data_IF_083655981327
#
_entry.id   IF_083655981327
#
_cell.length_a   1.000
_cell.length_b   1.000
_cell.length_c   1.000
_cell.angle_alpha   90.00
_cell.angle_beta   90.00
_cell.angle_gamma   90.00
#
_symmetry.space_group_name_H-M   'P 1'
#
loop_
_entity.id
_entity.type
_entity.pdbx_description
1 polymer ?
#
# COMPACT_ATOMS: atom_id res chain seq x y z
N UNK A 1 -11.19 -17.34 49.71
CA UNK A 1 -10.29 -17.21 48.45
C UNK A 1 -10.70 -16.72 47.24
N UNK A 2 -10.49 -15.21 46.81
CA UNK A 2 -10.76 -14.77 45.79
C UNK A 2 -9.44 -14.42 44.21
N UNK A 3 -9.51 -16.13 43.96
CA UNK A 3 -8.51 -16.15 42.76
C UNK A 3 -8.92 -14.88 41.50
N UNK A 4 -8.16 -14.02 42.11
CA UNK A 4 -7.69 -12.53 40.46
C UNK A 4 -6.93 -13.55 39.81
N UNK A 5 -7.78 -13.79 38.50
CA UNK A 5 -7.46 -13.76 37.44
C UNK A 5 -7.16 -12.58 37.01
N UNK A 6 -5.73 -11.87 37.08
CA UNK A 6 -5.36 -11.20 36.03
C UNK A 6 -4.67 -11.42 34.35
N UNK A 7 -5.84 -11.00 33.93
CA UNK A 7 -5.74 -11.23 32.56
C UNK A 7 -5.25 -9.95 32.39
N UNK A 8 -3.91 -10.53 32.13
CA UNK A 8 -2.68 -9.59 31.22
C UNK A 8 -3.60 -9.36 29.77
N UNK A 9 -4.35 -8.52 29.78
CA UNK A 9 -4.14 -7.79 28.32
C UNK A 9 -2.74 -7.17 27.97
N UNK A 10 -2.31 -8.37 27.37
CA UNK A 10 -1.06 -8.28 26.53
C UNK A 10 -1.32 -6.57 25.53
N UNK A 11 -0.86 -5.46 26.24
CA UNK A 11 -0.96 -4.33 25.25
C UNK A 11 0.66 -3.93 24.69
N UNK A 12 0.72 -4.86 23.81
CA UNK A 12 2.10 -5.40 22.82
C UNK A 12 1.50 -4.79 21.44
N UNK A 13 1.52 -3.78 21.71
CA UNK A 13 1.28 -2.10 20.47
C UNK A 13 2.57 -1.69 19.90
N UNK A 14 3.41 -2.99 19.84
CA UNK A 14 4.55 -3.09 19.14
C UNK A 14 4.67 -2.81 17.66
N UNK A 15 5.84 -1.42 17.36
CA UNK A 15 6.23 -1.13 16.10
C UNK A 15 6.56 -2.35 15.63
N UNK A 16 7.20 -3.58 15.44
CA UNK A 16 7.43 -4.37 14.74
C UNK A 16 7.00 -4.99 13.87
N UNK A 17 5.45 -4.80 13.55
CA UNK A 17 4.74 -4.80 12.71
C UNK A 17 4.44 -4.14 11.30
N UNK A 18 5.31 -3.39 10.85
CA UNK A 18 5.85 -2.49 9.80
C UNK A 18 6.41 -3.33 8.93
N UNK A 19 5.86 -3.55 7.44
CA UNK A 19 6.34 -4.75 6.28
C UNK A 19 7.69 -4.03 5.89
N UNK A 20 8.28 -4.82 5.69
CA UNK A 20 9.72 -4.16 5.19
C UNK A 20 9.92 -5.00 3.63
N UNK A 21 10.10 -4.25 2.54
CA UNK A 21 10.72 -5.06 1.67
C UNK A 21 11.86 -5.01 1.69
N UNK A 22 12.68 -6.12 1.04
CA UNK A 22 13.90 -6.73 0.99
C UNK A 22 14.76 -5.75 0.15
N UNK A 23 15.90 -5.19 0.61
CA UNK A 23 16.47 -3.53 -0.25
C UNK A 23 17.08 -4.39 -2.06
N UNK A 24 17.21 -5.66 -1.93
CA UNK A 24 17.27 -6.22 -3.50
C UNK A 24 15.46 -5.86 -4.03
N UNK A 25 14.43 -5.72 -3.88
CA UNK A 25 13.16 -5.81 -4.64
C UNK A 25 13.07 -3.80 -4.11
N UNK A 26 14.24 -3.48 -3.55
CA UNK A 26 13.48 -2.06 -3.09
C UNK A 26 14.78 -1.48 -4.47
N UNK A 27 15.59 -1.76 -4.86
CA UNK A 27 16.50 -1.50 -6.33
C UNK A 27 15.66 -1.67 -6.78
N UNK A 28 15.13 -2.87 -7.52
CA UNK A 28 14.49 -3.16 -8.56
C UNK A 28 13.33 -2.27 -8.81
N UNK A 29 12.42 -1.78 -7.62
CA UNK A 29 11.37 -1.15 -7.78
C UNK A 29 11.52 -0.09 -8.26
N UNK A 30 12.74 0.72 -7.48
CA UNK A 30 12.85 2.19 -7.79
C UNK A 30 13.63 2.30 -8.93
N UNK A 31 14.47 1.83 -9.78
CA UNK A 31 14.67 1.61 -11.59
C UNK A 31 13.82 1.46 -11.97
N UNK A 32 12.86 0.15 -11.85
CA UNK A 32 11.34 0.13 -12.48
C UNK A 32 9.87 1.51 -12.91
N UNK A 33 9.78 2.05 -11.40
CA UNK A 33 9.16 2.99 -11.80
C UNK A 33 9.52 4.28 -12.52
N UNK A 34 11.05 4.44 -11.86
CA UNK A 34 11.25 5.49 -13.04
C UNK A 34 11.47 5.10 -14.21
N UNK A 35 12.16 3.85 -15.17
CA UNK A 35 12.35 3.94 -16.40
C UNK A 35 10.79 3.45 -16.98
N UNK A 36 9.65 3.01 -16.39
CA UNK A 36 8.29 2.19 -17.04
C UNK A 36 6.85 3.71 -16.44
N UNK A 37 6.76 4.43 -15.12
CA UNK A 37 6.10 5.09 -14.81
C UNK A 37 6.54 6.57 -14.76
N UNK A 38 7.75 6.82 -15.25
CA UNK A 38 8.24 8.10 -14.98
C UNK A 38 8.25 8.81 -13.61
N UNK A 39 8.66 7.86 -12.99
CA UNK A 39 8.65 8.94 -11.99
C UNK A 39 10.31 9.16 -11.70
N UNK A 40 10.00 10.46 -11.18
CA UNK A 40 11.37 10.76 -10.06
C UNK A 40 12.02 9.91 -9.15
N UNK A 41 13.25 10.16 -8.72
CA UNK A 41 13.99 9.14 -7.51
C UNK A 41 12.76 9.33 -6.42
N UNK A 42 12.80 10.42 -5.85
CA UNK A 42 12.19 10.76 -4.75
C UNK A 42 10.78 10.55 -4.63
N UNK A 43 10.16 10.46 -5.65
CA UNK A 43 8.37 10.12 -5.72
C UNK A 43 8.39 8.92 -6.42
N UNK A 44 9.42 7.89 -6.63
CA UNK A 44 9.33 6.14 -6.44
C UNK A 44 9.86 5.82 -5.00
N UNK A 45 10.84 6.58 -4.43
CA UNK A 45 11.10 6.15 -3.11
C UNK A 45 9.75 6.27 -2.28
N UNK A 46 9.57 7.43 -2.36
CA UNK A 46 8.05 7.93 -1.46
C UNK A 46 7.38 7.22 -1.67
N UNK A 47 6.96 6.27 -2.72
CA UNK A 47 5.60 5.36 -3.61
C UNK A 47 6.12 3.63 -2.59
N UNK A 48 7.49 3.65 -2.87
CA UNK A 48 7.90 2.47 -2.19
C UNK A 48 7.30 2.11 -0.60
N UNK A 49 8.07 3.56 -0.28
CA UNK A 49 7.62 3.45 1.36
C UNK A 49 6.01 3.76 1.52
N UNK A 50 5.63 3.98 1.04
CA UNK A 50 3.89 3.48 1.27
C UNK A 50 3.53 2.36 0.69
N UNK A 51 4.06 1.72 -0.26
CA UNK A 51 3.69 0.55 -0.35
C UNK A 51 3.73 -0.69 0.59
N UNK A 52 4.96 -0.19 1.28
CA UNK A 52 5.35 -1.06 2.91
C UNK A 52 4.45 -0.64 3.76
N UNK A 53 3.42 0.32 3.56
CA UNK A 53 2.61 1.05 4.69
C UNK A 53 1.52 0.22 4.26
N UNK A 54 1.14 -0.16 3.19
CA UNK A 54 -0.05 -0.60 2.63
C UNK A 54 -0.22 -2.52 2.72
N UNK A 55 0.87 -2.83 2.42
CA UNK A 55 1.54 -3.96 2.58
C UNK A 55 1.26 -4.39 4.07
N UNK A 56 1.67 -3.51 5.10
CA UNK A 56 1.32 -3.61 6.47
C UNK A 56 -0.25 -3.56 6.59
N UNK A 57 -0.81 -2.36 6.49
CA UNK A 57 -2.30 -2.48 6.34
C UNK A 57 -3.23 -3.84 6.15
N UNK A 58 -2.40 -4.58 4.87
CA UNK A 58 -3.10 -5.81 4.50
C UNK A 58 -2.27 -7.08 5.56
N UNK A 59 -2.00 -6.62 5.92
CA UNK A 59 -1.25 -7.76 6.77
C UNK A 59 -1.57 -7.61 8.58
N UNK A 60 -2.68 -6.18 8.47
CA UNK A 60 -3.37 -6.15 9.49
C UNK A 60 -5.09 -6.52 9.66
N UNK A 61 -5.18 -6.62 8.75
CA UNK A 61 -6.44 -7.27 8.18
C UNK A 61 -7.17 -5.73 7.54
N UNK A 62 -6.55 -4.59 7.23
CA UNK A 62 -7.30 -3.71 7.15
C UNK A 62 -7.94 -4.09 5.40
N UNK A 63 -9.05 -3.36 5.05
CA UNK A 63 -9.76 -3.72 4.01
C UNK A 63 -10.07 -2.24 2.90
N UNK A 64 -9.56 -2.35 1.95
CA UNK A 64 -9.74 -1.45 1.06
C UNK A 64 -8.60 -1.69 -0.30
N UNK A 65 -8.47 -0.47 -0.95
CA UNK A 65 -7.67 -0.39 -2.05
C UNK A 65 -6.47 0.58 -2.10
N UNK A 66 -5.72 0.15 -3.16
CA UNK A 66 -4.47 1.03 -2.97
C UNK A 66 -4.50 2.54 -3.77
N UNK A 67 -3.76 3.08 -3.74
CA UNK A 67 -3.85 4.44 -4.01
C UNK A 67 -2.88 4.33 -5.72
N UNK A 68 -3.24 5.25 -7.05
CA UNK A 68 -3.12 4.86 -8.13
C UNK A 68 -1.55 4.48 -8.39
N UNK A 69 -0.57 5.48 -7.32
CA UNK A 69 1.15 5.02 -7.17
C UNK A 69 1.08 4.13 -6.74
N UNK A 70 0.18 3.56 -5.28
CA UNK A 70 0.65 2.36 -4.46
C UNK A 70 0.72 1.10 -5.89
N UNK A 71 -0.63 1.23 -6.21
CA UNK A 71 -1.12 0.30 -7.70
C UNK A 71 -0.14 0.12 -7.92
N UNK A 72 0.65 1.25 -9.25
CA UNK A 72 1.81 0.98 -10.03
C UNK A 72 2.85 0.10 -9.35
N UNK A 73 3.48 0.74 -7.77
CA UNK A 73 4.44 0.00 -7.21
C UNK A 73 4.35 -1.40 -7.22
N UNK A 74 3.04 -1.72 -6.48
CA UNK A 74 2.59 -3.14 -6.37
C UNK A 74 2.84 -3.54 -7.71
N UNK A 75 2.10 -3.62 -8.61
CA UNK A 75 2.15 -4.10 -9.86
C UNK A 75 3.23 -3.76 -10.19
N UNK A 76 4.67 -3.64 -10.47
CA UNK A 76 5.99 -3.73 -10.53
C UNK A 76 7.00 -4.72 -9.97
N UNK A 77 6.13 -4.56 -8.06
CA UNK A 77 6.34 -5.78 -7.60
C UNK A 77 6.49 -7.59 -8.25
N UNK A 78 5.14 -7.21 -8.61
CA UNK A 78 4.78 -8.37 -8.79
C UNK A 78 5.38 -8.86 -10.42
N UNK A 79 6.11 -8.36 -11.19
CA UNK A 79 6.53 -8.43 -12.53
C UNK A 79 7.71 -9.32 -12.19
N UNK A 80 8.58 -8.84 -11.31
CA UNK A 80 9.51 -9.84 -10.32
C UNK A 80 9.10 -10.77 -10.03
N UNK A 81 8.37 -11.77 -10.58
CA UNK A 81 7.58 -13.33 -10.11
C UNK A 81 8.85 -13.71 -8.73
N UNK A 82 9.56 -14.41 -9.34
CA UNK A 82 10.19 -14.81 -7.96
C UNK A 82 10.76 -14.08 -6.87
N UNK A 83 10.93 -13.00 -7.34
CA UNK A 83 11.41 -12.01 -5.89
C UNK A 83 9.84 -11.61 -5.41
N UNK A 84 8.72 -11.55 -5.48
CA UNK A 84 7.20 -11.77 -5.27
C UNK A 84 6.82 -12.49 -4.43
N UNK A 85 7.38 -13.17 -5.22
CA UNK A 85 6.76 -15.00 -4.04
C UNK A 85 7.45 -14.94 -3.14
N UNK A 86 8.86 -15.12 -2.78
CA UNK A 86 9.69 -15.24 -1.73
C UNK A 86 9.19 -13.96 -0.93
N UNK A 87 8.93 -12.39 -1.49
CA UNK A 87 8.54 -11.24 -0.35
C UNK A 87 7.07 -12.11 0.14
N UNK A 88 6.10 -12.50 -0.41
CA UNK A 88 4.96 -12.70 -0.11
C UNK A 88 4.70 -13.94 0.31
N UNK A 89 5.68 -15.28 0.65
CA UNK A 89 5.73 -16.59 1.22
C UNK A 89 6.07 -16.24 2.75
N UNK A 90 7.18 -15.03 2.58
CA UNK A 90 8.16 -14.30 3.82
C UNK A 90 6.73 -13.43 4.89
N UNK A 91 6.52 -12.49 4.49
CA UNK A 91 5.80 -11.23 4.77
C UNK A 91 4.19 -12.53 5.29
N UNK A 92 3.57 -13.05 4.52
CA UNK A 92 1.87 -13.58 4.52
C UNK A 92 2.12 -14.92 4.82
N UNK A 93 3.08 -15.61 4.30
CA UNK A 93 3.30 -16.92 4.76
C UNK A 93 2.34 -17.78 3.27
N UNK A 94 2.28 -16.79 1.99
CA UNK A 94 0.98 -17.65 0.97
C UNK A 94 1.88 -16.15 -0.08
N UNK A 95 1.50 -16.47 -1.04
CA UNK A 95 1.46 -15.68 -2.38
C UNK A 95 0.23 -14.86 -2.11
N UNK A 96 0.86 -13.62 -2.06
CA UNK A 96 -0.39 -12.09 -1.72
C UNK A 96 -0.77 -11.76 -3.38
N UNK A 97 -2.22 -12.43 -3.87
CA UNK A 97 -2.65 -11.97 -4.76
C UNK A 97 -2.95 -10.12 -4.86
N UNK A 98 -3.05 -9.78 -5.90
CA UNK A 98 -3.49 -8.71 -6.20
C UNK A 98 -4.57 -8.30 -7.41
N UNK A 99 -5.23 -8.05 -7.45
CA UNK A 99 -6.47 -7.09 -8.51
C UNK A 99 -6.05 -5.57 -8.98
N UNK A 100 -5.84 -5.73 -10.43
CA UNK A 100 -5.20 -4.12 -10.33
C UNK A 100 -6.75 -3.42 -10.28
N UNK A 101 -5.80 -2.56 -9.83
CA UNK A 101 -7.28 -1.16 -9.69
C UNK A 101 -7.30 -0.72 -11.07
N UNK A 102 -8.65 -0.52 -11.85
CA UNK A 102 -8.83 0.02 -12.62
C UNK A 102 -9.72 1.40 -12.25
N UNK A 103 -9.13 2.66 -12.58
CA UNK A 103 -9.89 4.14 -12.23
C UNK A 103 -10.35 4.52 -13.28
N UNK A 104 -10.41 3.67 -14.53
CA UNK A 104 -11.54 4.06 -15.89
C UNK A 104 -13.14 4.18 -15.40
N UNK A 105 -13.48 3.59 -14.70
CA UNK A 105 -14.97 3.92 -14.45
C UNK A 105 -15.49 4.96 -13.69
N UNK A 106 -14.70 4.98 -12.69
CA UNK A 106 -15.21 6.40 -11.79
C UNK A 106 -16.06 7.51 -12.81
N UNK A 107 -16.59 7.06 -13.15
CA UNK A 107 -17.87 8.17 -13.51
C UNK A 107 -18.16 8.82 -12.42
N UNK A 108 -18.09 10.55 -12.28
CA UNK A 108 -18.29 11.05 -11.37
C UNK A 108 -19.94 11.78 -10.54
N UNK A 109 -20.76 10.44 -10.62
CA UNK A 109 -22.09 10.34 -9.61
C UNK A 109 -21.68 11.46 -8.99
N UNK A 110 -21.75 12.71 -8.85
CA UNK A 110 -22.47 13.76 -7.60
C UNK A 110 -22.69 13.35 -6.22
N UNK A 111 -21.68 12.96 -6.02
CA UNK A 111 -21.25 12.91 -3.78
C UNK A 111 -20.26 12.90 -4.05
N UNK A 112 -19.95 14.29 -3.68
CA UNK A 112 -18.38 14.65 -2.87
C UNK A 112 -17.88 14.18 -1.49
N UNK A 113 -18.69 13.09 -0.75
CA UNK A 113 -18.77 12.70 0.18
C UNK A 113 -18.59 11.48 0.67
N UNK A 114 -17.71 10.74 -0.49
CA UNK A 114 -17.47 9.12 -0.46
C UNK A 114 -15.76 9.54 -0.17
N UNK A 115 -15.05 9.24 0.72
CA UNK A 115 -13.82 8.74 0.88
C UNK A 115 -13.24 7.77 -0.19
N UNK A 116 -12.41 8.12 -0.38
CA UNK A 116 -11.66 7.37 -1.43
C UNK A 116 -11.40 5.42 -0.84
N UNK A 117 -11.27 4.47 -1.47
CA UNK A 117 -10.74 3.37 -0.74
C UNK A 117 -9.57 3.67 -0.38
N UNK A 118 -8.54 3.77 -0.87
CA UNK A 118 -7.10 4.50 -0.13
C UNK A 118 -7.02 5.15 0.89
N UNK A 119 -7.60 6.07 0.60
CA UNK A 119 -7.99 7.09 1.81
C UNK A 119 -8.18 6.58 3.03
N UNK A 120 -9.11 5.39 2.77
CA UNK A 120 -9.74 5.14 4.08
C UNK A 120 -8.96 4.23 4.48
N UNK A 121 -7.48 3.24 3.79
CA UNK A 121 -6.76 2.91 4.69
C UNK A 121 -5.71 3.74 4.69
N UNK A 122 -5.14 5.17 4.74
CA UNK A 122 -4.31 5.59 5.41
C UNK A 122 -5.02 5.92 6.31
N UNK A 123 -6.60 6.47 6.63
CA UNK A 123 -6.81 6.83 7.97
C UNK A 123 -6.71 5.93 8.61
N UNK A 124 -7.04 4.79 8.64
CA UNK A 124 -7.36 3.64 9.99
C UNK A 124 -5.90 3.48 10.33
N UNK A 125 -4.18 3.69 9.18
CA UNK A 125 -3.10 3.30 9.56
C UNK A 125 -2.98 4.53 10.58
N UNK A 126 -3.25 6.06 9.99
CA UNK A 126 -2.87 6.99 11.04
C UNK A 126 -3.56 6.60 12.30
N UNK A 127 -4.71 6.31 12.27
CA UNK A 127 -5.38 5.69 13.90
C UNK A 127 -4.60 4.87 14.35
N UNK A 128 -4.05 4.03 14.24
CA UNK A 128 -3.09 2.88 14.62
C UNK A 128 -1.72 3.16 14.71
N UNK A 129 -1.50 4.45 14.41
CA UNK A 129 -0.05 4.75 14.80
C UNK A 129 1.21 5.02 13.93
N UNK A 130 0.38 4.46 12.79
CA UNK A 130 1.63 4.70 11.38
C UNK A 130 1.96 6.26 11.17
N UNK A 131 3.34 7.03 11.54
CA UNK A 131 3.51 8.45 11.48
C UNK A 131 4.57 8.65 10.21
N UNK A 132 4.32 9.53 10.11
CA UNK A 132 5.01 10.41 8.26
C UNK A 132 4.93 9.83 7.24
N UNK A 133 3.93 9.14 7.20
CA UNK A 133 2.72 8.34 5.46
C UNK A 133 2.56 10.07 5.00
N UNK A 134 3.34 9.31 3.53
CA UNK A 134 2.94 10.78 2.61
C UNK A 134 1.59 10.49 2.05
N UNK A 135 1.03 11.79 2.37
CA UNK A 135 -0.39 11.71 2.45
C UNK A 135 -0.83 12.16 0.85
N UNK A 136 0.81 12.81 0.06
CA UNK A 136 0.34 12.93 -1.75
C UNK A 136 0.34 11.65 -2.33
N UNK A 137 1.17 10.59 -2.10
CA UNK A 137 0.97 9.08 -2.73
C UNK A 137 -0.50 8.63 -2.26
N UNK A 138 -1.02 8.65 -1.05
CA UNK A 138 -2.44 8.18 -1.11
C UNK A 138 -2.95 8.36 -2.10
N UNK A 139 -3.51 10.32 -2.15
CA UNK A 139 -4.42 10.35 -2.75
C UNK A 139 -4.29 11.07 -4.25
N UNK A 140 -3.32 10.76 -4.82
CA UNK A 140 -2.96 11.52 -6.18
C UNK A 140 -3.90 10.51 -7.25
N UNK A 141 -4.16 11.16 -7.47
CA UNK A 141 -5.06 10.74 -9.21
C UNK A 141 -4.23 11.07 -9.88
N UNK A 142 -4.09 10.81 -10.90
CA UNK A 142 -3.55 11.03 -12.16
C UNK A 142 -5.01 11.78 -13.18
N UNK A 143 -4.90 12.61 -13.62
CA UNK A 143 -6.18 13.58 -14.31
C UNK A 143 -6.41 12.56 -15.52
N UNK A 144 -7.31 12.05 -15.54
CA UNK A 144 -7.95 11.29 -16.51
C UNK A 144 -7.69 11.83 -17.92
N UNK A 145 -6.55 10.54 -18.52
CA UNK A 145 -5.88 11.06 -19.92
C UNK A 145 -7.47 11.24 -20.52
N UNK A 146 -7.70 12.09 -21.07
CA UNK A 146 -8.85 12.65 -21.96
C UNK A 146 -8.02 11.67 -23.54
N UNK A 147 -8.55 10.69 -23.78
CA UNK A 147 -7.74 9.83 -24.98
C UNK A 147 -8.38 10.79 -25.71
N UNK A 148 -7.69 10.98 -26.43
CA UNK A 148 -7.42 12.21 -28.06
C UNK A 148 -7.86 10.61 -28.52
N UNK A 149 -8.64 10.62 -29.01
CA UNK A 149 -9.68 9.70 -30.15
C UNK A 149 -9.09 9.94 -31.43
N UNK A 150 -7.98 8.83 -31.53
CA UNK A 150 -7.34 8.56 -32.74
C UNK A 150 -8.49 8.19 -34.33
#
# INVERSE_FOLDING_TARGET
>A
MISLFLFYVFLGCGCNDIVRIPDEDIQYLNERLQMKEYMNEEDALNTIAELENFYTAIKLGIKGEPSEMIDKAWHAHILNTPMYFKFSEMVFGKYLHHLPFWSGNIQTSANANLVSPAKSVYNRLEQLGVQYMNKTVWTFRYPKMMFMDD
#
